data_IF_011986900299
#
_entry.id   IF_011986900299
#
_cell.length_a   1.000
_cell.length_b   1.000
_cell.length_c   1.000
_cell.angle_alpha   90.00
_cell.angle_beta   90.00
_cell.angle_gamma   90.00
#
_symmetry.space_group_name_H-M   'P 1'
#
loop_
_entity.id
_entity.type
_entity.pdbx_description
1 polymer ?
#
# COMPACT_ATOMS: atom_id res chain seq x y z
N UNK A 1 29.19 -25.20 -1.33
CA UNK A 1 27.98 -25.88 -0.73
C UNK A 1 27.70 -25.08 0.87
N UNK A 2 27.63 -23.73 0.96
CA UNK A 2 28.02 -23.25 2.18
C UNK A 2 26.62 -22.36 2.81
N UNK A 3 25.62 -22.16 1.71
CA UNK A 3 24.53 -21.29 1.88
C UNK A 3 23.26 -21.47 2.53
N UNK A 4 23.18 -23.07 2.58
CA UNK A 4 21.93 -23.17 3.05
C UNK A 4 21.80 -23.67 4.29
N UNK A 5 22.78 -23.66 5.44
CA UNK A 5 23.05 -24.02 7.05
C UNK A 5 21.82 -22.67 7.57
N UNK A 6 22.52 -21.45 7.30
CA UNK A 6 22.52 -19.77 7.82
C UNK A 6 20.87 -19.81 7.59
N UNK A 7 20.36 -20.36 6.94
CA UNK A 7 18.67 -19.94 6.40
C UNK A 7 17.81 -20.82 7.54
N UNK A 8 18.48 -21.79 7.93
CA UNK A 8 17.80 -23.07 8.97
C UNK A 8 18.05 -22.81 10.49
N UNK A 9 19.35 -21.74 10.57
CA UNK A 9 19.50 -21.25 11.88
C UNK A 9 19.03 -20.24 12.53
N UNK A 10 19.05 -19.25 11.23
CA UNK A 10 18.31 -17.57 11.48
C UNK A 10 16.60 -17.82 11.68
N UNK A 11 16.20 -18.70 11.05
CA UNK A 11 14.47 -19.36 11.01
C UNK A 11 14.13 -20.00 12.62
N UNK A 12 15.20 -20.23 13.18
CA UNK A 12 15.62 -21.12 14.59
C UNK A 12 15.26 -19.84 15.86
N UNK A 13 16.42 -19.10 15.33
CA UNK A 13 16.75 -17.43 15.99
C UNK A 13 15.37 -16.79 15.81
N UNK A 14 14.47 -16.76 14.81
CA UNK A 14 13.46 -15.92 15.03
C UNK A 14 12.40 -16.03 15.82
N UNK A 15 12.41 -17.93 15.45
CA UNK A 15 11.56 -18.01 16.53
C UNK A 15 11.66 -17.97 18.10
N UNK A 16 12.75 -18.39 18.37
CA UNK A 16 13.25 -17.63 19.47
C UNK A 16 12.79 -16.48 20.06
N UNK A 17 13.11 -15.49 19.51
CA UNK A 17 12.81 -13.73 19.45
C UNK A 17 11.42 -13.76 19.64
N UNK A 18 10.78 -14.44 19.11
CA UNK A 18 9.56 -14.01 19.25
C UNK A 18 8.78 -14.75 20.45
N UNK A 19 9.33 -15.48 20.76
CA UNK A 19 9.02 -16.25 21.95
C UNK A 19 9.28 -15.47 22.90
N UNK A 20 10.64 -14.98 23.01
CA UNK A 20 11.42 -14.21 24.06
C UNK A 20 9.90 -12.66 24.38
N UNK A 21 9.85 -11.45 23.18
CA UNK A 21 8.94 -10.83 22.95
C UNK A 21 7.61 -10.52 23.51
N UNK A 22 7.14 -12.21 23.32
CA UNK A 22 5.60 -12.24 24.27
C UNK A 22 5.65 -12.96 25.56
N UNK A 23 6.90 -13.09 25.98
CA UNK A 23 6.56 -13.30 27.70
C UNK A 23 7.03 -12.04 28.57
N UNK A 24 7.70 -11.12 27.60
CA UNK A 24 8.12 -9.79 28.27
C UNK A 24 6.65 -8.96 28.12
N UNK A 25 5.68 -9.40 27.48
CA UNK A 25 4.71 -8.38 27.55
C UNK A 25 3.71 -8.53 28.11
N UNK A 26 3.58 -9.72 29.40
CA UNK A 26 2.65 -9.88 30.56
C UNK A 26 2.31 -9.11 31.34
N UNK A 27 3.62 -8.77 31.93
CA UNK A 27 3.35 -8.08 33.63
C UNK A 27 3.25 -7.08 33.70
N UNK A 28 3.59 -5.60 33.01
CA UNK A 28 4.61 -4.24 33.06
C UNK A 28 3.13 -3.11 32.82
N UNK A 29 1.92 -3.54 32.10
CA UNK A 29 1.36 -2.67 31.93
C UNK A 29 -0.53 -2.12 32.33
N UNK A 30 -0.80 -3.37 33.18
CA UNK A 30 -2.15 -2.85 33.90
C UNK A 30 -2.45 -2.05 34.37
N UNK A 31 -1.29 -1.32 35.10
CA UNK A 31 -1.56 -0.34 36.14
C UNK A 31 -1.35 1.57 36.48
N UNK A 32 -0.80 1.62 34.86
CA UNK A 32 -0.89 2.69 34.54
C UNK A 32 -1.37 3.41 33.82
N UNK A 33 -2.16 3.79 32.87
CA UNK A 33 -3.75 3.89 32.41
C UNK A 33 -4.72 4.14 33.23
N UNK A 34 -4.60 4.67 34.61
CA UNK A 34 -5.48 5.45 35.11
C UNK A 34 -5.11 6.42 36.01
N UNK A 35 -4.28 7.05 35.53
CA UNK A 35 -3.69 8.41 36.41
C UNK A 35 -3.51 9.23 35.17
N UNK A 36 -3.50 9.49 33.73
CA UNK A 36 -3.27 10.15 33.11
C UNK A 36 -4.69 10.86 32.17
N UNK A 37 -5.63 10.75 32.52
CA UNK A 37 -6.64 12.24 31.63
C UNK A 37 -6.24 12.69 32.22
N UNK A 38 -5.25 13.40 31.16
CA UNK A 38 -4.82 14.98 30.87
C UNK A 38 -5.69 15.15 30.45
N UNK A 39 -6.37 16.46 30.74
CA UNK A 39 -7.46 17.34 30.21
C UNK A 39 -7.30 17.25 28.57
N UNK A 40 -8.08 17.94 28.32
CA UNK A 40 -8.47 17.82 26.85
C UNK A 40 -7.26 18.62 25.73
N UNK A 41 -6.58 17.19 25.21
CA UNK A 41 -5.34 17.14 24.46
C UNK A 41 -6.35 18.27 23.61
N UNK A 42 -5.93 19.98 23.50
CA UNK A 42 -5.87 20.61 22.48
C UNK A 42 -5.90 20.07 21.18
N UNK A 43 -6.93 19.37 20.56
CA UNK A 43 -7.16 18.70 19.62
C UNK A 43 -6.01 19.75 18.55
N UNK A 44 -5.09 18.85 18.47
CA UNK A 44 -4.20 19.03 17.35
C UNK A 44 -4.43 19.65 16.20
N UNK A 45 -4.56 21.01 15.44
CA UNK A 45 -4.85 21.55 14.31
C UNK A 45 -5.31 20.44 13.32
N UNK A 46 -6.71 19.89 13.01
CA UNK A 46 -6.67 19.11 12.25
C UNK A 46 -5.91 19.26 10.92
N UNK A 47 -5.01 18.60 10.39
CA UNK A 47 -4.25 18.73 9.33
C UNK A 47 -5.18 18.34 8.27
N UNK A 48 -5.03 19.09 7.04
CA UNK A 48 -5.85 19.12 6.27
C UNK A 48 -5.56 17.97 5.77
N UNK A 49 -6.45 17.34 5.81
CA UNK A 49 -6.45 15.78 5.22
C UNK A 49 -7.00 16.16 3.83
N UNK A 50 -6.56 15.87 2.35
CA UNK A 50 -6.48 15.94 1.13
C UNK A 50 -7.76 15.12 0.74
N UNK A 51 -8.76 16.63 0.07
CA UNK A 51 -9.74 15.59 -0.18
C UNK A 51 -9.97 14.26 -0.90
N UNK A 52 -10.80 13.53 -0.53
CA UNK A 52 -11.30 12.46 -1.27
C UNK A 52 -10.96 12.59 -2.94
N UNK A 53 -11.61 13.50 -3.26
CA UNK A 53 -11.30 13.85 -4.97
C UNK A 53 -9.95 13.86 -5.28
N UNK A 54 -9.35 15.08 -4.47
CA UNK A 54 -8.13 14.90 -4.93
C UNK A 54 -7.25 13.53 -4.69
N UNK A 55 -7.46 13.30 -4.19
CA UNK A 55 -6.20 11.96 -3.82
C UNK A 55 -6.79 11.48 -4.80
N UNK A 56 -8.01 10.72 -5.07
CA UNK A 56 -8.61 10.36 -6.41
C UNK A 56 -8.03 10.39 -7.93
N UNK A 57 -8.09 11.75 -7.97
CA UNK A 57 -7.78 12.65 -8.95
C UNK A 57 -6.06 12.28 -9.13
N UNK A 58 -5.80 12.21 -8.13
CA UNK A 58 -4.30 11.77 -8.03
C UNK A 58 -3.93 10.52 -8.55
N UNK A 59 -4.99 9.52 -7.88
CA UNK A 59 -4.68 8.10 -8.37
C UNK A 59 -4.99 8.23 -10.01
N UNK A 60 -5.64 9.00 -10.29
CA UNK A 60 -5.85 8.56 -11.76
C UNK A 60 -5.04 9.30 -12.68
N UNK A 61 -4.40 10.28 -12.48
CA UNK A 61 -3.43 10.73 -12.98
C UNK A 61 -1.89 9.82 -12.98
N UNK A 62 -1.64 9.27 -11.18
CA UNK A 62 -1.00 8.51 -11.92
C UNK A 62 -1.06 7.07 -12.62
N UNK A 63 -2.51 6.38 -12.50
CA UNK A 63 -2.64 5.39 -13.19
C UNK A 63 -2.06 5.81 -15.26
N UNK A 64 -2.82 7.07 -15.36
CA UNK A 64 -2.54 8.01 -16.43
C UNK A 64 -1.07 7.94 -16.85
N UNK A 65 -0.02 7.89 -16.46
CA UNK A 65 1.21 8.47 -16.52
C UNK A 65 1.68 6.80 -16.69
N UNK A 66 1.48 6.10 -15.63
CA UNK A 66 2.10 4.44 -16.01
C UNK A 66 1.85 3.53 -17.22
N UNK A 67 0.57 4.38 -17.71
CA UNK A 67 -0.13 3.99 -19.03
C UNK A 67 0.84 4.41 -19.70
N UNK A 68 1.24 5.88 -20.03
CA UNK A 68 1.61 5.96 -21.40
C UNK A 68 3.39 5.72 -20.92
N UNK A 69 4.04 5.86 -19.92
CA UNK A 69 5.47 5.16 -19.66
C UNK A 69 4.89 3.53 -20.42
N UNK A 70 4.39 2.55 -19.98
CA UNK A 70 4.34 1.50 -20.62
C UNK A 70 4.38 1.11 -22.08
N UNK A 71 3.56 2.50 -23.19
CA UNK A 71 2.98 2.58 -24.47
C UNK A 71 5.13 3.02 -24.66
N UNK A 72 5.04 3.90 -23.97
CA UNK A 72 6.45 4.99 -24.60
C UNK A 72 7.87 3.58 -24.80
N UNK A 73 7.59 2.96 -23.65
CA UNK A 73 8.42 2.08 -23.46
C UNK A 73 8.45 0.85 -24.85
N UNK A 74 7.25 0.53 -24.54
CA UNK A 74 7.08 -1.02 -26.14
C UNK A 74 7.26 -0.01 -27.03
N UNK A 75 6.91 1.32 -27.76
CA UNK A 75 7.34 1.74 -28.95
C UNK A 75 8.54 1.71 -29.24
N UNK A 76 9.61 2.50 -28.18
CA UNK A 76 11.09 2.39 -28.15
C UNK A 76 11.56 1.24 -27.88
N UNK A 77 11.10 -0.04 -27.29
CA UNK A 77 11.77 -1.08 -27.73
C UNK A 77 11.48 -2.34 -29.35
N UNK A 78 10.21 -1.75 -29.55
CA UNK A 78 9.82 -1.62 -31.24
C UNK A 78 10.56 -1.09 -32.35
N UNK A 79 11.11 0.28 -32.17
CA UNK A 79 11.75 0.79 -32.42
C UNK A 79 12.94 0.25 -32.67
N UNK A 80 13.54 -0.48 -31.68
CA UNK A 80 15.18 -1.19 -31.72
C UNK A 80 15.90 -0.01 -30.75
N UNK A 81 15.18 0.51 -29.56
CA UNK A 81 16.04 1.73 -28.76
C UNK A 81 17.07 0.48 -27.77
N UNK A 82 18.52 1.19 -27.88
CA UNK A 82 19.49 -0.11 -27.21
C UNK A 82 19.16 0.21 -25.80
N UNK A 83 18.58 1.37 -25.28
CA UNK A 83 18.66 1.53 -23.99
C UNK A 83 17.44 0.39 -23.28
N UNK A 84 16.52 0.25 -24.12
CA UNK A 84 14.96 -0.28 -23.70
C UNK A 84 15.12 -1.46 -23.91
N UNK A 85 15.21 -2.09 -22.61
CA UNK A 85 15.20 -4.37 -22.81
C UNK A 85 13.81 -4.15 -22.93
N UNK A 86 13.52 -5.63 -23.12
CA UNK A 86 12.09 -6.11 -23.42
C UNK A 86 11.32 -6.66 -21.70
N UNK A 87 12.14 -6.67 -21.08
CA UNK A 87 12.12 -7.05 -19.33
C UNK A 87 11.25 -5.63 -18.89
N UNK A 88 12.04 -4.17 -19.58
CA UNK A 88 11.49 -2.93 -18.66
C UNK A 88 10.18 -2.85 -19.62
N UNK A 89 9.96 -3.24 -20.21
CA UNK A 89 8.64 -3.13 -21.37
C UNK A 89 7.23 -4.35 -20.62
N UNK A 90 8.32 -5.15 -20.03
CA UNK A 90 7.17 -6.51 -19.44
C UNK A 90 6.49 -6.31 -17.80
N UNK A 91 7.57 -5.10 -17.07
CA UNK A 91 7.81 -4.61 -15.87
C UNK A 91 6.57 -3.56 -16.04
N UNK A 92 6.61 -2.30 -16.93
CA UNK A 92 5.72 -1.52 -17.39
C UNK A 92 4.64 -1.96 -17.34
N UNK A 93 4.38 -2.69 -18.37
CA UNK A 93 3.48 -3.41 -18.65
C UNK A 93 2.86 -4.17 -17.14
N UNK A 94 3.28 -4.79 -16.91
CA UNK A 94 2.48 -5.42 -15.37
C UNK A 94 2.21 -4.01 -14.43
N UNK A 95 3.05 -3.08 -14.19
CA UNK A 95 2.63 -1.97 -13.21
C UNK A 95 1.83 -1.36 -13.69
N UNK A 96 1.96 -1.03 -14.78
CA UNK A 96 0.34 -0.26 -15.82
C UNK A 96 -0.55 -1.58 -15.29
N UNK A 97 -1.05 -2.65 -15.35
CA UNK A 97 -2.17 -3.46 -14.97
C UNK A 97 -2.47 -3.48 -14.12
N UNK A 98 -1.86 -3.96 -12.64
CA UNK A 98 -1.92 -3.57 -11.18
C UNK A 98 -2.04 -2.29 -11.21
N UNK A 99 -1.96 -1.06 -11.40
CA UNK A 99 -2.41 0.08 -10.89
C UNK A 99 -3.39 0.41 -11.28
N UNK A 100 -4.04 -0.37 -12.85
CA UNK A 100 -5.27 0.08 -12.94
C UNK A 100 -6.49 -0.93 -12.60
N UNK A 101 -6.02 -1.87 -12.09
CA UNK A 101 -6.99 -2.63 -11.21
C UNK A 101 -7.15 -2.27 -10.14
N UNK A 102 -6.15 -1.66 -9.19
CA UNK A 102 -6.35 -1.06 -8.06
C UNK A 102 -7.08 -0.12 -8.38
N UNK A 103 -7.14 1.19 -8.96
CA UNK A 103 -8.03 2.18 -9.38
C UNK A 103 -9.44 1.73 -9.64
N UNK A 104 -9.49 0.75 -10.44
CA UNK A 104 -11.00 -0.01 -10.71
C UNK A 104 -11.87 -1.11 -9.47
N UNK A 105 -10.68 -1.22 -8.81
CA UNK A 105 -11.50 -1.38 -7.15
C UNK A 105 -12.18 -0.46 -6.47
N UNK A 106 -11.83 0.93 -6.47
CA UNK A 106 -11.78 1.91 -6.21
C UNK A 106 -12.85 2.26 -6.58
N UNK A 107 -13.10 2.38 -8.16
CA UNK A 107 -14.24 2.66 -8.73
C UNK A 107 -15.42 2.06 -8.27
N UNK A 108 -15.22 0.61 -8.36
CA UNK A 108 -16.42 -0.28 -7.93
C UNK A 108 -16.53 -0.02 -6.97
N UNK A 109 -16.13 0.34 -5.46
CA UNK A 109 -16.45 0.88 -4.58
C UNK A 109 -17.33 2.62 -4.43
N UNK A 110 -16.94 2.95 -5.23
CA UNK A 110 -17.49 4.42 -5.23
C UNK A 110 -18.82 4.41 -5.71
N UNK A 111 -18.70 3.12 -6.79
CA UNK A 111 -20.50 2.93 -7.65
C UNK A 111 -21.25 2.32 -6.78
N UNK A 112 -20.79 1.23 -6.20
CA UNK A 112 -21.64 0.60 -5.24
C UNK A 112 -22.00 1.85 -4.10
N UNK A 113 -20.85 2.07 -3.06
CA UNK A 113 -22.02 2.83 -2.42
C UNK A 113 -23.13 4.15 -2.72
N UNK A 114 -22.82 4.84 -3.74
CA UNK A 114 -23.62 5.44 -4.70
C UNK A 114 -25.05 4.57 -4.77
N UNK A 115 -25.14 3.80 -5.44
CA UNK A 115 -26.00 2.15 -5.58
C UNK A 115 -26.88 2.27 -4.17
N UNK A 116 -26.02 2.25 -2.87
CA UNK A 116 -26.68 2.08 -1.82
C UNK A 116 -27.41 3.23 -1.19
N UNK A 117 -26.48 4.20 -1.73
CA UNK A 117 -27.30 5.62 -0.88
C UNK A 117 -29.00 5.52 -2.11
N UNK A 118 -28.71 5.76 -2.86
CA UNK A 118 -30.06 5.32 -4.42
C UNK A 118 -31.06 4.62 -3.46
N UNK A 119 -30.62 3.43 -3.54
CA UNK A 119 -31.61 2.30 -3.07
C UNK A 119 -31.72 2.51 -1.57
N UNK A 120 -31.53 3.85 -1.27
CA UNK A 120 -32.47 3.87 0.49
C UNK A 120 -33.70 4.01 0.35
N UNK A 121 -34.75 3.25 1.20
CA UNK A 121 -35.76 3.99 1.54
C UNK A 121 -36.16 4.74 1.77
N UNK A 122 -36.06 6.32 1.43
CA UNK A 122 -36.54 7.33 1.83
C UNK A 122 -38.00 7.33 2.93
#
# INVERSE_FOLDING_TARGET
MVQRADINNVLSEIRNLRTQMMQNQRIEQDQSVRGRIDGPRQVQETQEVPSFSDMLGKAVNNVHEVQSQASELRTAYEMGDPNVDITRVMIAAQKSSVSFEALTQVRNRVVRAYEDIMNMPI
#
